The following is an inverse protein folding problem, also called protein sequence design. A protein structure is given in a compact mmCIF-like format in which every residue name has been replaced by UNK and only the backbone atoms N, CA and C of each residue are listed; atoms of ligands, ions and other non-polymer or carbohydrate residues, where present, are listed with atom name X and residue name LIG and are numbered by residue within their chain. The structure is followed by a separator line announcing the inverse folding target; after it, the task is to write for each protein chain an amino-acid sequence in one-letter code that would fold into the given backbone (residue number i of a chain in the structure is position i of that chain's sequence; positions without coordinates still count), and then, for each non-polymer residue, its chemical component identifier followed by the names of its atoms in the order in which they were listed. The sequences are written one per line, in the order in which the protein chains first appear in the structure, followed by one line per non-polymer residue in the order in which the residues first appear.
data_IF_414901872149
#
_entry.id   IF_414901872149
#
_cell.length_a   1.000
_cell.length_b   1.000
_cell.length_c   1.000
_cell.angle_alpha   90.00
_cell.angle_beta   90.00
_cell.angle_gamma   90.00
#
_symmetry.space_group_name_H-M   'P 1'
#
loop_
_entity.id
_entity.type
_entity.pdbx_description
1 polymer ?
#
# COMPACT_ATOMS: atom_id res chain seq x y z
N UNK A 1 -10.79 -6.32 14.41
CA UNK A 1 -10.93 -6.35 13.19
C UNK A 1 -10.45 -7.53 12.44
N UNK A 2 -10.42 -8.80 12.86
CA UNK A 2 -10.60 -10.15 12.33
C UNK A 2 -11.40 -10.61 11.47
N UNK A 3 -12.58 -10.29 12.06
CA UNK A 3 -13.94 -10.93 11.03
C UNK A 3 -13.90 -9.95 9.69
N UNK A 4 -13.40 -9.04 9.95
CA UNK A 4 -13.49 -7.91 8.44
C UNK A 4 -12.30 -8.23 7.40
N UNK A 5 -11.10 -8.47 7.93
CA UNK A 5 -10.16 -8.75 7.49
C UNK A 5 -9.93 -10.06 6.96
N UNK A 6 -10.89 -10.67 7.26
CA UNK A 6 -10.73 -12.42 6.56
C UNK A 6 -11.91 -12.32 5.24
N UNK A 7 -12.15 -11.35 5.35
CA UNK A 7 -13.14 -11.53 3.84
C UNK A 7 -12.28 -11.00 2.52
N UNK A 8 -10.82 -10.50 3.26
CA UNK A 8 -9.88 -9.46 2.28
C UNK A 8 -9.00 -10.31 1.83
N UNK A 9 -8.25 -10.80 0.69
CA UNK A 9 -6.82 -10.99 0.87
C UNK A 9 -5.75 -9.72 1.33
N UNK A 10 -4.70 -10.60 2.62
CA UNK A 10 -4.16 -10.15 3.09
C UNK A 10 -2.94 -10.38 2.54
N UNK A 11 -1.75 -9.81 2.58
CA UNK A 11 -0.24 -9.52 2.25
C UNK A 11 0.49 -8.56 2.69
N UNK A 12 1.94 -9.14 2.58
CA UNK A 12 2.47 -8.03 3.63
C UNK A 12 4.24 -8.77 3.35
N UNK A 13 4.93 -7.97 4.25
CA UNK A 13 6.58 -7.88 4.22
C UNK A 13 6.64 -9.15 5.04
N UNK A 14 7.64 -9.93 4.83
CA UNK A 14 7.87 -11.51 5.42
C UNK A 14 7.89 -11.30 7.28
N UNK A 15 8.44 -10.69 7.91
CA UNK A 15 8.21 -10.61 9.39
C UNK A 15 7.08 -10.07 10.11
N UNK A 16 6.08 -9.22 9.06
CA UNK A 16 5.03 -9.07 9.29
C UNK A 16 3.94 -10.09 9.24
N UNK A 17 3.90 -10.40 8.09
CA UNK A 17 2.91 -11.33 7.60
C UNK A 17 2.99 -12.44 7.99
N UNK A 18 4.25 -12.93 9.09
CA UNK A 18 4.53 -14.18 9.80
C UNK A 18 3.53 -14.02 10.64
N UNK A 19 4.22 -13.18 11.31
CA UNK A 19 3.65 -12.78 13.21
C UNK A 19 2.27 -12.33 12.92
N UNK A 20 1.51 -11.98 11.83
CA UNK A 20 -0.27 -11.84 11.51
C UNK A 20 -0.34 -12.90 11.27
N UNK A 21 0.07 -13.92 10.65
CA UNK A 21 -0.54 -15.54 10.38
C UNK A 21 -0.64 -16.04 11.70
N UNK A 22 0.77 -16.18 12.32
CA UNK A 22 0.51 -16.67 13.87
C UNK A 22 0.03 -16.74 14.59
N UNK A 23 -0.48 -15.09 15.31
CA UNK A 23 -1.06 -14.78 16.03
C UNK A 23 -3.02 -14.37 15.48
N UNK A 24 -2.89 -14.45 14.52
CA UNK A 24 -4.54 -14.32 13.85
C UNK A 24 -5.06 -15.64 13.25
N UNK A 25 -4.26 -16.70 12.95
CA UNK A 25 -4.50 -17.46 12.00
C UNK A 25 -5.19 -17.41 10.61
N UNK A 26 -5.11 -16.13 10.04
CA UNK A 26 -5.28 -15.62 8.69
C UNK A 26 -4.52 -15.94 7.73
N UNK A 27 -4.59 -16.20 6.76
CA UNK A 27 -4.20 -16.83 5.37
C UNK A 27 -3.41 -15.06 4.90
N UNK A 28 -2.24 -15.08 4.92
CA UNK A 28 -1.34 -13.47 4.92
C UNK A 28 -0.19 -14.03 3.74
N UNK A 29 -0.83 -13.50 2.44
CA UNK A 29 0.67 -13.97 2.00
C UNK A 29 2.12 -12.70 2.16
N UNK A 30 2.92 -14.03 2.59
CA UNK A 30 4.28 -13.19 2.35
C UNK A 30 5.03 -12.90 1.45
N UNK A 31 5.57 -11.70 1.41
CA UNK A 31 6.56 -11.01 0.09
C UNK A 31 7.93 -11.19 1.38
N UNK A 32 8.88 -10.71 0.43
CA UNK A 32 10.51 -10.37 0.89
C UNK A 32 10.11 -9.66 2.21
N UNK A 33 11.14 -9.31 3.59
CA UNK A 33 11.16 -8.29 4.21
C UNK A 33 11.47 -6.87 3.74
N UNK A 34 11.05 -5.99 4.25
CA UNK A 34 10.79 -4.85 3.77
C UNK A 34 12.43 -4.21 3.19
N UNK A 35 13.05 -4.43 4.22
CA UNK A 35 14.74 -3.82 4.05
C UNK A 35 15.56 -4.74 2.77
N UNK A 36 14.51 -6.14 2.58
CA UNK A 36 15.68 -6.48 1.41
C UNK A 36 14.61 -6.98 0.35
N UNK A 37 14.05 -5.37 -0.22
CA UNK A 37 13.34 -5.28 -1.45
C UNK A 37 11.86 -5.84 -1.08
N UNK A 38 11.69 -5.85 -0.17
CA UNK A 38 9.87 -6.20 0.28
C UNK A 38 8.75 -5.13 -0.15
N UNK A 39 9.45 -3.55 0.29
CA UNK A 39 8.73 -2.45 -0.22
C UNK A 39 8.72 -2.16 -1.46
N UNK A 40 9.48 -2.30 -1.98
CA UNK A 40 9.59 -2.73 -3.88
C UNK A 40 8.55 -3.31 -4.00
N UNK A 41 8.58 -4.81 -3.91
CA UNK A 41 7.90 -5.68 -4.38
C UNK A 41 6.08 -5.53 -3.87
N UNK A 42 5.33 -4.97 -2.93
CA UNK A 42 4.41 -3.67 -2.54
C UNK A 42 4.22 -2.63 -3.52
N UNK A 43 5.00 -2.04 -3.86
CA UNK A 43 4.73 -0.50 -5.17
C UNK A 43 4.52 -1.42 -5.71
N UNK A 44 5.21 -2.13 -6.36
CA UNK A 44 5.43 -3.07 -7.88
C UNK A 44 3.53 -3.76 -8.03
N UNK A 45 2.80 -4.37 -6.60
CA UNK A 45 1.93 -4.68 -6.67
C UNK A 45 0.30 -3.34 -6.74
N UNK A 46 1.23 -2.43 -6.20
CA UNK A 46 0.07 -1.20 -6.18
C UNK A 46 -0.03 -0.63 -8.09
N UNK A 47 1.17 -0.74 -8.48
CA UNK A 47 1.09 -0.51 -9.91
C UNK A 47 0.36 -1.25 -10.72
N UNK A 48 0.67 -2.53 -10.47
CA UNK A 48 -0.51 -3.49 -11.01
C UNK A 48 -1.62 -3.74 -10.93
N UNK A 49 -2.09 -3.16 -9.53
CA UNK A 49 -3.76 -3.46 -9.42
C UNK A 49 -3.77 -4.53 -8.46
N UNK A 50 -2.69 -4.97 -8.16
CA UNK A 50 -2.90 -6.00 -7.16
C UNK A 50 -3.07 -6.20 -5.81
N UNK A 51 -2.66 -4.94 -5.49
CA UNK A 51 -2.53 -4.05 -4.00
C UNK A 51 -3.39 -2.84 -4.11
N UNK A 52 -4.82 -2.53 -3.16
CA UNK A 52 -5.35 -1.72 -3.62
C UNK A 52 -5.60 -0.36 -2.54
N UNK A 53 -5.35 -1.53 -0.96
CA UNK A 53 -5.15 -0.70 0.27
C UNK A 53 -4.00 -1.02 0.47
N UNK A 54 -3.79 -0.08 1.74
CA UNK A 54 -2.39 -0.44 2.09
C UNK A 54 -2.61 0.20 3.99
N UNK A 55 -2.15 -0.49 4.78
CA UNK A 55 -1.76 -0.27 6.43
C UNK A 55 -0.05 -0.30 6.35
N UNK A 56 0.43 0.84 6.80
CA UNK A 56 1.78 1.26 6.77
C UNK A 56 2.29 1.41 7.96
N UNK A 57 2.21 1.05 9.38
CA UNK A 57 2.58 1.40 10.65
C UNK A 57 4.43 1.41 10.29
N UNK A 58 5.00 2.72 10.14
CA UNK A 58 6.18 3.02 10.69
C UNK A 58 6.60 3.41 11.78
N UNK A 59 7.82 3.95 12.46
CA UNK A 59 8.58 4.59 13.51
C UNK A 59 8.47 5.77 13.08
N UNK A 60 7.77 7.06 14.02
CA UNK A 60 8.06 8.31 13.71
C UNK A 60 9.02 9.19 13.90
N UNK A 61 10.11 8.29 15.31
CA UNK A 61 10.85 8.31 15.75
C UNK A 61 12.34 8.39 15.66
N UNK A 62 12.10 6.92 14.46
CA UNK A 62 13.75 6.37 14.44
C UNK A 62 13.73 5.85 13.19
N UNK A 63 15.06 7.11 12.61
CA UNK A 63 15.30 6.93 11.09
C UNK A 63 15.62 5.59 10.87
N UNK A 64 14.86 4.89 9.63
CA UNK A 64 15.24 3.81 9.13
C UNK A 64 16.59 3.58 8.31
N UNK A 65 17.05 2.60 7.98
CA UNK A 65 18.00 2.84 6.63
C UNK A 65 17.14 2.16 5.47
N UNK A 66 15.80 1.98 5.60
CA UNK A 66 15.06 2.06 4.31
C UNK A 66 14.24 3.26 4.26
N UNK A 67 14.23 4.38 4.83
CA UNK A 67 13.25 5.71 4.85
C UNK A 67 12.93 6.26 3.55
N UNK A 68 13.92 5.68 2.59
CA UNK A 68 13.73 6.40 0.93
C UNK A 68 12.95 5.57 0.75
N UNK A 69 12.54 3.87 0.73
CA UNK A 69 11.65 2.95 0.32
C UNK A 69 10.18 3.46 0.94
N UNK A 70 10.24 3.59 2.02
CA UNK A 70 8.86 4.24 3.12
C UNK A 70 8.26 5.15 1.98
N UNK A 71 9.23 6.75 1.60
CA UNK A 71 8.89 7.65 0.66
C UNK A 71 8.31 7.50 -0.73
N UNK A 72 9.03 6.22 -1.21
CA UNK A 72 8.81 5.53 -2.59
C UNK A 72 7.35 4.90 -2.54
N UNK A 73 6.91 4.14 -1.24
CA UNK A 73 5.59 3.48 -1.40
C UNK A 73 4.52 4.39 -0.57
N UNK A 74 4.67 5.75 -0.30
CA UNK A 74 3.73 6.61 0.50
C UNK A 74 3.24 7.40 -1.18
N UNK A 75 4.49 7.59 -2.35
CA UNK A 75 4.59 8.40 -3.22
C UNK A 75 3.41 7.27 -4.55
N UNK A 76 3.81 6.24 -4.43
CA UNK A 76 3.37 5.47 -5.17
C UNK A 76 1.60 5.01 -5.02
N UNK A 77 1.59 5.08 -3.63
CA UNK A 77 0.08 4.95 -2.96
C UNK A 77 -0.56 6.26 -3.11
N UNK A 78 -0.24 7.50 -3.19
CA UNK A 78 -0.96 8.52 -3.51
C UNK A 78 -0.63 9.19 -5.39
N UNK A 79 -0.27 8.37 -6.23
CA UNK A 79 -0.16 8.40 -7.55
C UNK A 79 -0.92 7.27 -8.18
N UNK A 80 -1.37 6.03 -7.70
CA UNK A 80 -2.55 5.25 -7.62
C UNK A 80 -3.79 5.43 -7.05
N UNK A 81 -4.00 6.63 -6.23
CA UNK A 81 -4.91 7.07 -5.20
C UNK A 81 -5.62 5.91 -4.72
N UNK A 82 -4.77 5.22 -4.16
CA UNK A 82 -5.02 4.15 -3.07
C UNK A 82 -5.20 4.51 -1.91
N UNK A 83 -6.04 4.07 -1.03
CA UNK A 83 -6.44 3.94 0.79
C UNK A 83 -4.95 3.68 1.08
N UNK A 84 -4.38 4.77 2.22
CA UNK A 84 -2.99 4.33 2.97
C UNK A 84 -3.36 5.15 4.19
N UNK A 85 -3.24 3.68 5.22
CA UNK A 85 -2.80 4.39 6.65
C UNK A 85 -1.31 4.54 7.35
N UNK A 86 -0.96 5.33 7.70
CA UNK A 86 0.46 5.20 8.43
C UNK A 86 0.30 5.72 9.85
N UNK A 87 -0.89 5.01 10.13
CA UNK A 87 -1.17 5.13 11.69
C UNK A 87 -2.47 4.41 12.30
N UNK A 88 -2.25 4.20 13.16
CA UNK A 88 -3.71 3.37 13.92
C UNK A 88 -5.07 3.95 13.87
N UNK A 89 -5.18 5.17 14.14
CA UNK A 89 -6.23 6.25 13.65
C UNK A 89 -6.54 5.93 12.91
N UNK A 90 -6.07 6.14 11.51
CA UNK A 90 -5.91 6.47 10.09
C UNK A 90 -6.80 4.94 9.85
N UNK A 91 -6.39 4.08 9.79
CA UNK A 91 -6.30 2.65 9.82
C UNK A 91 -8.00 2.20 10.56
N UNK A 92 -8.29 2.68 11.69
CA UNK A 92 -9.31 2.70 12.12
C UNK A 92 -10.81 2.83 11.24
N UNK A 93 -10.46 4.65 11.08
CA UNK A 93 -11.08 5.17 9.95
C UNK A 93 -12.08 4.47 9.19
N UNK A 94 -10.22 4.27 8.39
CA UNK A 94 -10.35 3.11 7.11
C UNK A 94 -11.41 1.96 6.60
N UNK A 95 -10.86 1.24 8.29
CA UNK A 95 -11.70 -0.29 8.10
C UNK A 95 -12.96 -0.26 8.57
N UNK A 96 -13.69 0.85 9.36
CA UNK A 96 -15.09 1.28 9.44
C UNK A 96 -15.87 1.76 8.31
N UNK A 97 -14.97 2.26 7.15
CA UNK A 97 -15.77 2.69 5.80
C UNK A 97 -16.64 1.85 5.48
N UNK A 98 -18.26 1.93 4.58
CA UNK A 98 -18.59 1.05 3.84
C UNK A 98 -17.85 0.85 2.61
N UNK A 99 -17.14 1.81 2.39
CA UNK A 99 -15.87 1.25 1.19
C UNK A 99 -14.92 -0.20 1.60
N UNK A 100 -15.25 -0.27 2.67
CA UNK A 100 -14.19 -1.72 2.70
C UNK A 100 -14.81 -2.66 2.09
N UNK A 101 -15.92 -3.18 2.15
CA UNK A 101 -17.20 -4.06 1.92
C UNK A 101 -17.64 -3.92 0.26
N UNK A 102 -17.29 -2.88 -0.35
CA UNK A 102 -18.25 -2.26 -1.47
C UNK A 102 -16.83 -1.76 -2.90
N UNK A 103 -17.26 -2.08 -3.77
CA UNK A 103 -16.24 -1.47 -5.04
C UNK A 103 -16.33 0.13 -4.97
N UNK A 104 -15.19 0.24 -5.02
CA UNK A 104 -14.77 1.97 -5.37
C UNK A 104 -13.98 2.44 -6.08
N UNK A 105 -14.78 3.06 -7.19
CA UNK A 105 -14.60 3.69 -8.39
C UNK A 105 -13.08 4.91 -7.93
N UNK A 106 -12.14 4.51 -8.17
CA UNK A 106 -11.24 5.25 -7.90
C UNK A 106 -10.80 6.78 -8.99
N UNK A 107 -10.78 7.85 -8.93
CA UNK A 107 -10.15 8.55 -10.17
C UNK A 107 -8.83 9.03 -10.15
N UNK A 108 -8.50 8.36 -10.81
CA UNK A 108 -7.06 7.64 -11.02
C UNK A 108 -6.35 8.57 -12.25
N UNK A 109 -5.81 9.84 -12.03
CA UNK A 109 -5.12 10.53 -13.25
C UNK A 109 -4.61 10.01 -13.79
N UNK A 110 -4.55 10.57 -15.28
CA UNK A 110 -4.31 9.67 -16.21
C UNK A 110 -3.17 10.54 -16.70
N UNK A 111 -2.03 9.60 -16.13
CA UNK A 111 -0.35 10.20 -16.07
C UNK A 111 0.21 10.10 -17.23
N UNK A 112 -0.17 8.76 -18.25
CA UNK A 112 0.66 8.86 -19.32
C UNK A 112 -0.01 10.05 -20.24
N UNK A 113 -1.14 10.12 -20.19
CA UNK A 113 -1.74 11.78 -20.96
C UNK A 113 -0.73 12.95 -20.37
N UNK A 114 -0.21 13.07 -19.32
CA UNK A 114 0.42 14.05 -18.84
C UNK A 114 1.30 14.12 -18.87
N UNK A 115 2.40 12.79 -19.19
CA UNK A 115 3.74 12.69 -20.19
C UNK A 115 3.74 12.88 -21.28
N UNK A 116 2.85 12.35 -21.46
CA UNK A 116 2.65 12.76 -23.53
C UNK A 116 3.15 14.14 -23.52
N UNK A 117 1.85 14.73 -23.16
CA UNK A 117 1.79 16.30 -22.83
C UNK A 117 3.07 17.00 -22.89
N UNK A 118 4.19 16.42 -21.73
CA UNK A 118 5.07 17.20 -21.19
C UNK A 118 6.18 16.62 -22.22
N UNK A 119 6.38 15.31 -22.63
CA UNK A 119 7.02 15.79 -24.10
C UNK A 119 6.73 16.21 -25.21
N UNK A 120 5.62 16.39 -25.43
CA UNK A 120 5.06 17.51 -26.97
C UNK A 120 5.75 18.84 -26.87
N UNK A 121 6.11 19.28 -25.34
CA UNK A 121 5.81 20.45 -24.76
C UNK A 121 7.26 20.91 -24.73
N UNK A 122 8.47 19.13 -24.70
CA UNK A 122 9.89 19.58 -24.51
C UNK A 122 10.43 19.50 -26.12
N UNK A 123 9.76 18.90 -27.24
CA UNK A 123 10.09 19.00 -28.39
C UNK A 123 9.78 20.28 -29.52
N UNK A 124 8.83 21.51 -28.74
CA UNK A 124 8.98 21.98 -29.44
C UNK A 124 9.78 23.48 -29.25
#
# INVERSE_FOLDING_TARGET
NKNILMNHFLSGTGTTARLISEKTELPVRAYNSGPLGGDQQIGCRIVEGNIDFVIFFWDPLESQPHDPDVKALLRIAAVYDIPIANNRATADFLITSRYMNEEYERKVINFNKIMHDRLNEMTK
#
